data_IF_750175438338
#
_entry.id   IF_750175438338
#
_cell.length_a   1.000
_cell.length_b   1.000
_cell.length_c   1.000
_cell.angle_alpha   90.00
_cell.angle_beta   90.00
_cell.angle_gamma   90.00
#
_symmetry.space_group_name_H-M   'P 1'
#
loop_
_entity.id
_entity.type
_entity.pdbx_description
1 polymer ?
#
# COMPACT_ATOMS: atom_id res chain seq x y z
N UNK A 1 9.67 2.51 33.17
CA UNK A 1 9.55 1.52 32.89
C UNK A 1 8.41 1.02 31.99
N UNK A 2 8.05 1.06 30.46
CA UNK A 2 9.62 0.93 29.73
C UNK A 2 9.34 2.79 29.17
N UNK A 3 10.49 3.46 28.85
CA UNK A 3 10.45 4.47 27.73
C UNK A 3 10.11 4.01 26.41
N UNK A 4 8.93 4.09 26.11
CA UNK A 4 8.57 3.83 24.22
C UNK A 4 9.41 5.31 24.20
N UNK A 5 10.50 4.34 23.20
CA UNK A 5 11.35 5.40 22.17
C UNK A 5 9.80 5.91 21.06
N UNK A 6 9.75 6.99 21.59
CA UNK A 6 8.66 7.19 19.91
C UNK A 6 9.73 7.29 18.30
N UNK A 7 9.81 6.44 17.65
CA UNK A 7 10.18 6.62 16.76
C UNK A 7 9.84 7.30 15.74
N UNK A 8 10.55 8.02 15.22
CA UNK A 8 9.81 9.28 14.47
C UNK A 8 9.08 8.94 13.53
N UNK A 9 7.72 10.10 13.08
CA UNK A 9 6.79 9.12 12.87
C UNK A 9 7.17 8.32 11.26
N UNK A 10 8.12 9.46 10.51
CA UNK A 10 8.36 8.78 9.34
C UNK A 10 10.20 8.81 9.68
N UNK A 11 10.39 8.08 8.05
CA UNK A 11 12.04 7.83 8.14
C UNK A 11 12.75 8.95 7.79
N UNK A 12 12.46 9.83 8.33
CA UNK A 12 13.34 11.22 9.03
C UNK A 12 12.98 12.14 9.98
N UNK A 13 13.43 12.73 11.14
CA UNK A 13 12.92 13.62 12.10
C UNK A 13 12.57 15.14 11.48
N UNK A 14 11.51 15.16 12.05
CA UNK A 14 10.65 16.94 11.76
C UNK A 14 10.97 17.62 12.72
N UNK A 15 11.25 18.70 12.17
CA UNK A 15 11.53 19.77 13.25
C UNK A 15 10.62 20.35 13.89
N UNK A 16 11.08 20.35 15.18
CA UNK A 16 9.85 21.60 16.07
C UNK A 16 8.95 22.27 15.56
N UNK A 17 9.61 23.17 15.14
CA UNK A 17 8.99 23.81 13.92
C UNK A 17 8.16 23.91 12.93
N UNK A 18 8.35 22.65 12.07
CA UNK A 18 8.00 22.32 11.50
C UNK A 18 6.26 21.96 11.98
N UNK A 19 6.56 20.63 12.62
CA UNK A 19 5.45 20.19 13.97
C UNK A 19 4.27 21.17 14.00
N UNK A 20 4.72 22.15 14.19
CA UNK A 20 4.05 23.78 15.11
C UNK A 20 3.42 24.32 14.10
N UNK A 21 4.54 24.47 12.53
CA UNK A 21 3.32 24.78 11.94
C UNK A 21 3.05 24.41 10.79
N UNK A 22 2.50 23.29 10.99
CA UNK A 22 1.95 22.46 9.96
C UNK A 22 0.94 21.44 11.09
N UNK A 23 0.85 21.37 12.44
CA UNK A 23 0.24 20.74 13.18
C UNK A 23 0.33 18.85 13.04
N UNK A 24 1.44 19.04 13.22
CA UNK A 24 1.69 17.19 13.25
C UNK A 24 1.21 16.78 14.12
N UNK A 25 1.43 17.15 15.60
CA UNK A 25 0.85 16.43 16.62
C UNK A 25 -0.26 15.68 17.14
N UNK A 26 -1.05 16.35 15.65
CA UNK A 26 -2.63 16.15 16.16
C UNK A 26 -2.79 14.85 14.83
N UNK A 27 -1.56 14.45 14.01
CA UNK A 27 -1.91 13.14 13.09
C UNK A 27 -1.85 11.91 14.28
N UNK A 28 -2.42 10.46 14.11
CA UNK A 28 -2.39 9.66 14.78
C UNK A 28 -0.85 9.32 14.47
N UNK A 29 -0.54 8.94 15.84
CA UNK A 29 0.45 7.76 15.55
C UNK A 29 0.07 6.44 15.16
N UNK A 30 1.27 5.94 14.55
CA UNK A 30 0.91 4.65 13.87
C UNK A 30 2.05 3.67 14.10
N UNK A 31 1.82 2.54 14.29
CA UNK A 31 2.84 1.41 15.04
C UNK A 31 4.11 0.89 13.92
N UNK A 32 4.96 0.88 14.19
CA UNK A 32 6.53 -0.41 13.76
C UNK A 32 6.49 -0.64 12.49
N UNK A 33 5.10 -1.07 11.79
CA UNK A 33 5.13 -1.60 10.15
C UNK A 33 5.73 -0.38 9.18
N UNK A 34 5.24 0.99 9.53
CA UNK A 34 5.77 1.67 8.63
C UNK A 34 4.26 2.58 7.91
N UNK A 35 4.65 3.80 7.21
CA UNK A 35 2.97 4.01 6.55
C UNK A 35 2.65 3.35 5.35
N UNK A 36 1.66 3.92 5.20
CA UNK A 36 0.40 3.29 3.98
C UNK A 36 0.24 4.41 2.83
N UNK A 37 0.07 4.10 1.75
CA UNK A 37 -0.19 5.40 1.16
C UNK A 37 -1.62 6.28 1.37
N UNK A 38 -2.51 6.12 2.12
CA UNK A 38 -3.36 6.85 2.79
C UNK A 38 -2.95 7.68 3.90
N UNK A 39 -1.66 7.16 4.53
CA UNK A 39 -0.68 8.55 5.45
C UNK A 39 -0.02 9.17 4.43
N UNK A 40 0.39 8.65 3.56
CA UNK A 40 1.06 9.81 2.47
C UNK A 40 0.12 11.00 1.83
N UNK A 41 -1.05 10.86 1.55
CA UNK A 41 -2.25 11.68 1.04
C UNK A 41 -2.66 12.12 1.46
N UNK A 42 -3.47 11.82 3.14
CA UNK A 42 -3.20 12.40 4.31
C UNK A 42 -2.17 13.57 4.54
N UNK A 43 -0.82 13.23 4.75
CA UNK A 43 0.22 14.42 4.64
C UNK A 43 0.17 14.91 3.80
N UNK A 44 0.61 15.02 2.29
CA UNK A 44 -0.13 15.88 1.61
C UNK A 44 -1.22 16.75 1.63
N UNK A 45 -1.81 16.15 1.62
CA UNK A 45 -3.52 17.07 1.86
C UNK A 45 -3.03 18.12 2.71
N UNK A 46 -2.56 17.32 3.91
CA UNK A 46 -2.37 18.85 5.03
C UNK A 46 -1.51 19.63 4.66
N UNK A 47 0.20 19.40 4.52
CA UNK A 47 0.86 20.28 3.99
C UNK A 47 0.30 21.17 3.20
N UNK A 48 -0.28 20.70 1.85
CA UNK A 48 -0.72 21.79 0.59
C UNK A 48 -1.91 22.61 1.39
N UNK A 49 -2.85 22.16 2.27
CA UNK A 49 -3.88 22.77 2.50
C UNK A 49 -2.89 24.23 3.39
N UNK A 50 -1.85 24.40 4.15
CA UNK A 50 -1.69 25.20 4.91
C UNK A 50 -0.15 25.62 4.23
N UNK A 51 0.18 25.23 3.09
CA UNK A 51 1.30 25.79 2.09
C UNK A 51 0.31 27.35 1.07
N UNK A 52 -0.03 27.64 1.92
CA UNK A 52 -1.29 29.13 1.20
C UNK A 52 -0.31 29.87 0.46
N UNK A 53 0.39 29.69 -1.22
CA UNK A 53 1.11 30.40 -1.80
C UNK A 53 1.10 30.66 -3.59
N UNK A 54 1.23 31.09 -4.34
CA UNK A 54 0.60 30.99 -5.80
C UNK A 54 2.33 30.44 -7.02
N UNK A 55 2.86 30.18 -5.81
CA UNK A 55 4.33 29.80 -6.61
C UNK A 55 4.79 28.37 -6.10
N UNK A 56 4.34 27.63 -5.06
CA UNK A 56 4.80 26.40 -4.69
C UNK A 56 3.72 25.60 -5.16
N UNK A 57 4.53 24.44 -5.77
CA UNK A 57 3.81 23.56 -6.46
C UNK A 57 3.36 22.19 -5.42
N UNK A 58 2.39 22.15 -5.81
CA UNK A 58 1.56 20.67 -4.74
C UNK A 58 2.78 19.37 -4.10
N UNK A 59 2.71 19.60 -3.06
CA UNK A 59 3.58 17.98 -3.01
C UNK A 59 1.98 17.12 -3.33
N UNK A 60 2.76 16.05 -3.87
CA UNK A 60 2.49 14.61 -4.50
C UNK A 60 2.73 13.79 -3.27
N UNK A 61 1.62 12.44 -2.77
CA UNK A 61 2.14 11.64 -1.85
C UNK A 61 2.84 10.56 -2.40
N UNK A 62 2.88 10.53 -3.58
CA UNK A 62 4.34 9.90 -4.07
C UNK A 62 5.36 10.21 -3.46
N UNK A 63 5.60 11.41 -4.02
CA UNK A 63 7.24 11.77 -3.61
C UNK A 63 7.30 11.71 -2.12
N UNK A 64 6.65 12.32 -1.22
CA UNK A 64 6.36 12.26 0.16
C UNK A 64 7.15 10.26 0.22
N UNK A 65 6.18 9.59 0.19
CA UNK A 65 6.48 8.12 -0.08
C UNK A 65 7.86 7.70 -0.38
N UNK A 66 7.91 8.29 -1.34
CA UNK A 66 9.81 7.99 -1.87
C UNK A 66 10.80 8.63 -0.78
N UNK A 67 10.84 10.23 -0.74
CA UNK A 67 11.47 10.45 0.89
C UNK A 67 11.33 9.98 2.22
N UNK A 68 10.54 9.53 2.19
CA UNK A 68 10.35 8.39 3.82
C UNK A 68 11.25 7.14 3.40
N UNK A 69 10.97 6.83 2.25
CA UNK A 69 11.67 5.33 1.93
C UNK A 69 13.13 5.27 1.42
N UNK A 70 13.82 6.15 0.79
CA UNK A 70 15.16 7.05 0.79
C UNK A 70 15.28 6.80 2.07
N UNK A 71 15.15 7.98 2.94
CA UNK A 71 15.42 7.69 4.47
C UNK A 71 16.03 6.60 4.99
N UNK A 72 14.93 5.94 5.13
CA UNK A 72 14.63 4.74 6.10
C UNK A 72 15.52 3.37 5.63
N UNK A 73 15.74 3.85 4.32
CA UNK A 73 16.52 2.68 3.96
C UNK A 73 18.03 3.19 4.21
N UNK A 74 18.62 4.53 3.62
CA UNK A 74 19.72 5.01 4.10
C UNK A 74 20.16 4.47 6.12
N UNK A 75 19.14 4.76 6.59
CA UNK A 75 19.09 4.54 8.04
C UNK A 75 19.51 3.26 8.57
N UNK A 76 18.37 2.31 7.59
CA UNK A 76 19.14 1.06 7.87
C UNK A 76 20.41 0.72 7.14
N UNK A 77 20.66 0.99 5.97
CA UNK A 77 22.27 0.82 5.96
C UNK A 77 23.21 1.39 6.96
N UNK A 78 23.13 2.67 7.47
CA UNK A 78 23.96 3.06 8.90
C UNK A 78 23.83 2.03 9.66
N UNK A 79 22.55 1.55 10.32
CA UNK A 79 22.19 0.46 11.36
C UNK A 79 22.79 -0.80 11.57
N UNK A 80 23.36 -1.20 9.56
CA UNK A 80 23.74 -2.61 9.68
C UNK A 80 25.20 -2.19 9.31
N UNK A 81 26.01 -1.39 9.03
CA UNK A 81 27.30 -1.30 9.12
C UNK A 81 27.47 -0.61 10.89
N UNK A 82 26.59 -0.06 11.45
CA UNK A 82 27.11 -0.17 13.42
C UNK A 82 26.94 -1.27 13.74
N UNK A 83 26.04 -2.38 13.23
CA UNK A 83 26.25 -3.67 13.71
C UNK A 83 27.74 -4.53 13.33
N UNK A 84 28.09 -4.42 12.18
CA UNK A 84 29.15 -5.18 11.64
C UNK A 84 30.68 -4.54 12.34
N UNK A 85 30.21 -3.64 12.10
CA UNK A 85 31.56 -2.52 12.12
C UNK A 85 31.49 -1.47 13.62
N UNK A 86 30.80 -2.01 14.64
CA UNK A 86 30.87 -0.99 15.39
C UNK A 86 32.43 -0.76 15.92
N UNK A 87 33.56 -1.27 16.27
CA UNK A 87 34.72 -0.92 16.31
C UNK A 87 35.64 0.49 16.07
N UNK A 88 34.83 -0.18 14.29
CA UNK A 88 35.65 0.83 13.04
C UNK A 88 34.79 2.45 13.72
N UNK A 89 33.56 2.33 13.92
CA UNK A 89 32.64 2.99 14.14
C UNK A 89 32.68 4.35 15.56
N UNK A 90 32.71 3.59 16.76
CA UNK A 90 33.32 3.90 18.01
C UNK A 90 34.47 4.52 17.77
N UNK A 91 35.88 4.26 17.43
CA UNK A 91 36.88 4.66 17.20
C UNK A 91 36.78 5.76 16.15
N UNK A 92 36.11 6.05 15.57
CA UNK A 92 35.81 7.06 14.77
C UNK A 92 35.41 8.54 15.72
N UNK A 93 34.06 7.59 15.93
CA UNK A 93 33.92 8.86 17.26
C UNK A 93 34.58 9.41 17.91
N UNK A 94 35.36 8.54 18.92
CA UNK A 94 36.73 9.02 19.91
C UNK A 94 37.34 10.08 19.38
N UNK A 95 37.52 10.03 17.89
CA UNK A 95 38.63 10.88 16.88
C UNK A 95 37.86 12.09 16.92
N UNK A 96 36.56 12.46 17.16
CA UNK A 96 36.22 13.39 16.67
C UNK A 96 36.11 14.24 18.14
N UNK A 97 35.74 15.97 17.79
CA UNK A 97 35.79 16.93 19.04
C UNK A 97 34.56 16.26 20.16
N UNK A 98 34.80 16.06 21.20
CA UNK A 98 34.01 15.74 22.23
C UNK A 98 32.81 16.74 22.68
N UNK A 99 33.85 17.76 22.39
CA UNK A 99 32.46 19.43 23.15
C UNK A 99 32.02 20.00 21.82
N UNK A 100 32.60 19.20 20.70
CA UNK A 100 31.70 20.10 19.50
C UNK A 100 30.74 19.23 19.37
N UNK A 101 30.67 17.61 19.70
CA UNK A 101 29.94 16.63 19.53
C UNK A 101 28.88 17.13 20.75
N UNK A 102 28.89 16.76 21.59
CA UNK A 102 27.89 17.10 22.69
C UNK A 102 26.98 18.44 22.71
N UNK A 103 27.57 19.78 22.06
CA UNK A 103 26.86 21.15 21.50
C UNK A 103 25.90 20.42 20.93
N UNK A 104 26.56 19.38 19.36
CA UNK A 104 25.50 19.24 18.31
C UNK A 104 24.47 18.22 18.35
N UNK A 105 25.06 17.25 19.49
CA UNK A 105 23.82 16.69 20.03
C UNK A 105 22.81 17.20 20.50
N UNK A 106 23.39 18.06 21.75
CA UNK A 106 22.06 19.10 22.50
C UNK A 106 21.48 20.01 21.59
N UNK A 107 21.59 20.34 20.27
CA UNK A 107 21.23 21.71 19.57
C UNK A 107 20.43 20.27 18.74
N UNK A 108 20.49 19.59 18.58
CA UNK A 108 19.59 18.23 17.74
C UNK A 108 18.51 17.57 18.55
N UNK A 109 18.65 17.72 19.88
CA UNK A 109 17.65 17.83 20.53
C UNK A 109 16.60 18.60 20.73
N UNK A 110 17.23 19.61 21.05
CA UNK A 110 16.00 21.36 20.58
C UNK A 110 15.76 21.88 19.64
N UNK A 111 16.31 21.11 18.42
CA UNK A 111 15.49 21.34 17.18
C UNK A 111 14.60 20.23 16.81
N UNK A 112 14.53 18.56 16.63
CA UNK A 112 14.02 17.72 16.57
C UNK A 112 13.11 16.61 17.47
N UNK A 113 13.56 17.73 19.26
CA UNK A 113 12.94 16.92 20.03
C UNK A 113 12.74 15.13 20.37
N UNK A 114 14.46 14.05 19.01
CA UNK A 114 14.70 12.75 19.65
C UNK A 114 15.72 12.89 19.44
N UNK A 115 16.17 12.50 20.88
CA UNK A 115 17.74 11.75 20.25
C UNK A 115 17.79 10.16 20.77
N UNK A 116 18.00 9.45 20.03
CA UNK A 116 18.60 8.00 20.20
C UNK A 116 19.47 8.01 21.38
N UNK A 117 19.04 6.29 22.46
CA UNK A 117 19.71 6.76 23.64
C UNK A 117 21.52 6.25 23.70
N UNK A 118 21.20 6.03 22.44
CA UNK A 118 22.81 5.24 21.99
C UNK A 118 23.62 6.47 20.92
N UNK A 119 24.81 7.09 21.41
CA UNK A 119 25.46 8.08 20.51
C UNK A 119 25.74 7.14 18.93
N UNK A 120 25.86 5.98 19.07
CA UNK A 120 26.45 5.85 17.53
C UNK A 120 24.98 5.78 16.92
N UNK A 121 23.96 5.73 17.39
CA UNK A 121 22.68 5.98 16.84
C UNK A 121 22.29 7.41 16.33
N UNK A 122 22.72 8.31 17.31
CA UNK A 122 22.61 9.69 17.10
C UNK A 122 23.46 10.18 16.48
N UNK A 123 24.87 9.83 16.26
CA UNK A 123 25.51 10.12 15.29
C UNK A 123 25.04 9.88 13.66
N UNK A 124 24.47 8.69 13.61
CA UNK A 124 23.78 8.14 12.35
C UNK A 124 22.44 8.71 11.82
N UNK A 125 21.73 9.90 12.85
CA UNK A 125 21.23 10.68 12.51
C UNK A 125 21.42 11.98 12.14
N UNK A 126 22.42 12.36 12.70
CA UNK A 126 23.46 13.38 11.80
C UNK A 126 23.71 13.67 10.53
N UNK A 127 24.82 12.58 10.21
CA UNK A 127 24.68 12.18 8.73
C UNK A 127 23.63 11.84 8.17
N UNK A 128 22.42 11.65 8.20
CA UNK A 128 21.42 11.07 7.47
C UNK A 128 20.56 12.80 7.31
N UNK A 129 20.69 13.56 8.19
CA UNK A 129 19.92 14.68 8.46
C UNK A 129 20.69 15.56 7.19
N UNK A 130 22.57 15.44 7.01
CA UNK A 130 23.01 16.21 6.07
C UNK A 130 22.79 15.91 4.86
N UNK A 131 22.30 13.88 4.76
CA UNK A 131 21.97 13.46 3.32
C UNK A 131 20.36 14.25 2.89
N UNK A 132 19.43 14.28 3.59
CA UNK A 132 18.48 14.93 3.03
C UNK A 132 18.30 16.49 2.79
N UNK A 133 19.38 16.94 3.69
CA UNK A 133 19.25 18.39 3.20
C UNK A 133 20.12 18.89 2.04
N UNK A 134 21.42 17.82 1.60
CA UNK A 134 22.09 18.31 0.69
C UNK A 134 21.24 17.16 -0.91
N UNK A 135 20.27 16.82 -0.85
CA UNK A 135 19.69 15.59 -1.48
C UNK A 135 18.44 17.08 -2.41
N UNK A 136 18.65 17.59 -3.94
CA UNK A 136 18.45 18.32 -4.35
C UNK A 136 16.36 18.08 -4.81
N UNK A 137 16.20 16.77 -4.99
CA UNK A 137 15.34 15.86 -4.84
C UNK A 137 14.34 16.67 -3.72
N UNK A 138 14.71 16.42 -2.19
CA UNK A 138 14.13 16.77 -1.52
C UNK A 138 13.69 17.98 -1.34
N UNK A 139 14.00 19.24 -2.06
CA UNK A 139 13.81 20.45 -1.62
C UNK A 139 11.92 20.59 -1.49
N UNK A 140 11.86 20.52 -2.44
CA UNK A 140 10.45 20.52 -2.00
C UNK A 140 9.55 20.51 -0.75
N UNK A 141 10.42 19.62 0.28
CA UNK A 141 10.11 19.64 1.51
C UNK A 141 11.17 19.76 2.43
N UNK A 142 12.10 20.41 2.04
CA UNK A 142 13.29 20.87 2.82
C UNK A 142 13.10 21.20 4.35
N UNK A 143 12.02 22.48 4.79
CA UNK A 143 11.37 23.04 5.79
C UNK A 143 11.02 21.98 6.61
N UNK A 144 10.76 20.41 6.47
CA UNK A 144 10.22 19.66 7.21
C UNK A 144 11.77 19.28 8.68
N UNK A 145 12.49 19.59 7.06
CA UNK A 145 14.13 18.88 8.29
C UNK A 145 14.98 19.78 7.72
N UNK A 146 14.95 21.15 7.99
CA UNK A 146 16.08 22.33 7.74
C UNK A 146 17.24 22.11 8.60
N UNK A 147 18.59 21.87 8.72
CA UNK A 147 19.63 21.90 9.10
C UNK A 147 19.92 23.41 9.11
N UNK A 148 19.50 24.15 8.39
CA UNK A 148 20.45 25.70 8.46
C UNK A 148 20.20 25.87 10.26
N UNK A 149 19.11 25.67 10.47
CA UNK A 149 18.86 25.97 12.34
C UNK A 149 20.03 25.25 13.30
N UNK A 150 20.46 24.33 12.58
CA UNK A 150 21.50 23.37 13.88
C UNK A 150 23.36 24.62 13.18
N UNK A 151 22.74 24.52 11.85
CA UNK A 151 24.31 25.42 11.63
C UNK A 151 24.39 26.86 11.88
N UNK A 152 23.10 27.65 12.68
CA UNK A 152 23.55 29.07 13.54
C UNK A 152 24.09 28.68 14.98
N UNK A 153 23.78 27.19 15.54
CA UNK A 153 24.58 27.42 16.76
C UNK A 153 25.89 25.79 16.48
N UNK A 154 26.11 24.94 15.67
CA UNK A 154 26.75 23.92 15.40
C UNK A 154 27.51 24.04 14.01
N UNK A 155 28.91 23.32 14.18
CA UNK A 155 29.71 23.09 12.75
C UNK A 155 28.86 21.67 12.34
N UNK A 156 27.73 21.37 11.94
CA UNK A 156 26.84 20.23 12.08
C UNK A 156 27.62 19.81 10.35
N UNK A 157 28.08 20.90 9.40
CA UNK A 157 28.09 19.98 8.11
C UNK A 157 29.93 19.87 8.10
N UNK A 158 30.40 20.30 8.70
CA UNK A 158 31.87 20.23 9.38
C UNK A 158 32.12 18.44 9.69
N UNK A 159 31.46 18.50 10.73
CA UNK A 159 31.04 17.20 11.96
C UNK A 159 31.09 16.10 11.14
N UNK A 160 29.94 15.94 10.36
CA UNK A 160 29.57 15.27 8.86
C UNK A 160 30.80 14.68 8.07
N UNK A 161 31.13 15.47 7.72
CA UNK A 161 32.86 15.68 7.01
C UNK A 161 33.60 15.10 7.58
N UNK A 162 34.03 15.22 8.40
CA UNK A 162 34.91 14.40 9.56
C UNK A 162 34.89 13.19 9.65
N UNK A 163 33.20 13.27 10.51
CA UNK A 163 33.03 11.45 9.96
C UNK A 163 33.57 10.51 8.72
N UNK A 164 32.63 11.07 7.72
CA UNK A 164 32.81 10.75 6.31
C UNK A 164 34.64 10.83 6.08
N UNK A 165 35.48 11.43 6.87
CA UNK A 165 37.01 11.25 6.48
C UNK A 165 37.44 10.19 7.03
N UNK A 166 36.93 10.08 8.60
CA UNK A 166 37.53 9.14 9.37
C UNK A 166 36.97 7.44 8.86
N UNK A 167 36.36 7.46 8.15
CA UNK A 167 35.47 6.10 7.64
C UNK A 167 35.68 5.65 6.63
N UNK A 168 36.62 6.65 5.68
CA UNK A 168 36.76 6.45 4.68
C UNK A 168 37.98 5.22 4.36
N UNK A 169 38.88 4.50 5.10
CA UNK A 169 39.47 3.87 5.04
C UNK A 169 39.03 2.49 5.76
N UNK A 170 37.93 2.76 6.22
CA UNK A 170 36.84 1.66 6.94
C UNK A 170 36.52 0.95 5.86
N UNK A 171 35.94 -0.68 6.78
CA UNK A 171 35.71 -1.59 6.01
C UNK A 171 34.97 -1.23 5.07
N UNK A 172 34.37 -1.81 3.56
CA UNK A 172 33.43 -1.50 2.81
C UNK A 172 32.14 -2.34 3.17
N UNK A 173 31.06 -1.63 3.00
CA UNK A 173 30.09 -3.14 2.43
C UNK A 173 30.11 -3.76 1.85
N UNK A 174 30.07 -5.24 1.79
CA UNK A 174 29.74 -6.50 1.27
C UNK A 174 28.94 -6.46 1.04
N UNK A 175 27.60 -6.95 -0.24
CA UNK A 175 28.46 -7.04 -1.71
C UNK A 175 28.76 -5.92 -2.25
N UNK A 176 28.24 -4.59 -1.59
CA UNK A 176 28.72 -3.49 -2.93
C UNK A 176 30.07 -3.04 -3.04
N UNK A 177 31.06 -2.90 -2.17
CA UNK A 177 32.63 -3.07 -2.28
C UNK A 177 32.46 -1.75 -2.10
N UNK A 178 32.11 -0.57 -1.52
CA UNK A 178 32.64 0.70 -1.20
C UNK A 178 32.30 1.09 -0.06
N UNK A 179 33.06 1.92 0.42
CA UNK A 179 32.42 2.67 2.09
C UNK A 179 30.75 2.75 2.60
N UNK A 180 30.74 3.22 3.36
CA UNK A 180 29.09 3.62 3.87
C UNK A 180 29.14 4.98 3.35
N UNK A 181 29.76 6.42 3.31
CA UNK A 181 29.33 7.41 2.80
C UNK A 181 29.42 7.56 1.48
N UNK A 182 30.17 6.70 0.30
CA UNK A 182 30.07 6.63 -0.81
C UNK A 182 29.15 6.00 -1.40
N UNK A 183 28.37 4.66 -0.47
CA UNK A 183 27.25 4.04 -0.52
C UNK A 183 26.24 5.18 -0.09
N UNK A 184 25.96 5.58 0.62
CA UNK A 184 24.94 6.72 1.34
C UNK A 184 24.63 7.79 0.38
N UNK A 185 26.05 8.07 -0.26
CA UNK A 185 25.45 9.33 -1.48
C UNK A 185 24.84 8.99 -2.86
N UNK A 186 25.22 7.21 -3.00
CA UNK A 186 24.90 6.65 -4.24
C UNK A 186 23.93 7.04 -5.21
N UNK A 187 22.93 6.96 -4.55
CA UNK A 187 21.41 6.77 -4.88
C UNK A 187 21.27 8.43 -5.11
N UNK A 188 21.68 9.54 -4.69
CA UNK A 188 21.70 10.75 -4.45
C UNK A 188 22.01 11.24 -5.94
N UNK A 189 23.70 10.66 -6.03
CA UNK A 189 24.25 11.02 -6.92
C UNK A 189 24.41 10.54 -8.51
N UNK A 190 23.64 9.50 -8.49
CA UNK A 190 22.93 8.87 -9.51
C UNK A 190 21.47 9.35 -10.25
N UNK A 191 20.57 9.68 -9.34
CA UNK A 191 19.41 10.35 -9.74
C UNK A 191 18.93 11.98 -8.43
N UNK A 192 20.11 13.06 -9.26
CA UNK A 192 19.69 14.31 -7.94
C UNK A 192 18.57 14.89 -8.11
N UNK A 193 17.66 14.69 -8.87
CA UNK A 193 16.42 15.47 -9.40
C UNK A 193 14.79 14.67 -8.72
N UNK A 194 15.18 13.27 -8.95
CA UNK A 194 14.06 11.83 -8.83
C UNK A 194 14.32 11.40 -7.63
N UNK A 195 13.51 10.69 -6.98
CA UNK A 195 13.22 10.19 -5.66
C UNK A 195 12.88 8.88 -6.38
N UNK A 196 12.20 8.91 -7.24
CA UNK A 196 11.74 7.60 -7.50
C UNK A 196 12.95 6.52 -7.93
N UNK A 197 13.88 7.43 -9.37
CA UNK A 197 15.14 7.47 -9.55
C UNK A 197 16.15 6.52 -8.71
N UNK A 198 15.94 7.62 -7.50
CA UNK A 198 16.81 7.07 -6.46
C UNK A 198 16.48 5.76 -5.61
N UNK A 199 14.98 5.61 -5.52
CA UNK A 199 14.51 4.47 -5.01
C UNK A 199 14.54 3.30 -5.72
N UNK A 200 14.84 3.50 -7.01
CA UNK A 200 14.92 2.52 -8.14
C UNK A 200 16.53 2.13 -8.29
N UNK A 201 17.53 2.72 -8.09
CA UNK A 201 18.86 2.47 -7.66
C UNK A 201 19.17 1.56 -5.95
N UNK A 202 18.29 2.06 -5.03
CA UNK A 202 18.60 1.62 -3.84
C UNK A 202 18.03 0.51 -4.32
N UNK A 203 16.56 -0.37 -4.87
CA UNK A 203 16.02 -1.05 -4.97
C UNK A 203 17.23 -2.28 -5.58
N UNK A 204 17.86 -1.72 -6.83
CA UNK A 204 18.36 -2.43 -7.75
C UNK A 204 20.06 -3.02 -6.82
N UNK A 205 20.30 -1.88 -6.47
CA UNK A 205 21.98 -1.88 -5.35
C UNK A 205 21.95 -2.34 -4.35
N UNK A 206 20.88 -2.40 -3.17
CA UNK A 206 20.72 -2.70 -2.02
C UNK A 206 19.64 -3.92 -1.63
N UNK A 207 19.20 -4.59 -2.32
CA UNK A 207 18.12 -5.45 -2.21
C UNK A 207 18.67 -6.44 -1.37
N UNK A 208 19.78 -7.14 -1.35
CA UNK A 208 20.25 -7.56 -0.37
C UNK A 208 20.41 -7.44 1.26
N UNK A 209 20.51 -6.28 1.52
CA UNK A 209 20.58 -5.87 2.79
C UNK A 209 19.09 -4.75 3.40
N UNK A 210 18.30 -5.21 2.45
CA UNK A 210 16.85 -4.11 2.85
C UNK A 210 15.65 -5.56 3.23
N UNK A 211 14.94 -5.60 4.34
CA UNK A 211 13.92 -6.24 4.72
C UNK A 211 12.99 -5.81 3.48
N UNK A 212 12.51 -7.00 3.47
CA UNK A 212 11.11 -7.86 2.34
C UNK A 212 9.84 -6.58 2.36
N UNK A 213 9.64 -6.17 3.20
CA UNK A 213 8.58 -5.62 3.61
C UNK A 213 9.07 -3.91 3.21
N UNK A 214 10.16 -3.64 2.82
CA UNK A 214 10.92 -2.10 2.66
C UNK A 214 10.42 -1.88 0.96
N UNK A 215 11.25 -3.64 0.66
CA UNK A 215 11.21 -3.67 -1.16
C UNK A 215 9.75 -3.50 -1.45
N UNK A 216 8.74 -3.84 -0.84
CA UNK A 216 7.34 -4.05 -1.06
C UNK A 216 6.96 -2.42 -1.39
N UNK A 217 7.61 -1.83 0.16
CA UNK A 217 6.63 -0.32 -0.28
C UNK A 217 7.43 0.25 -1.22
N UNK A 218 8.80 0.15 -1.73
CA UNK A 218 9.40 0.21 -3.15
C UNK A 218 8.52 0.48 -4.17
N UNK A 219 8.64 -1.06 -4.66
CA UNK A 219 7.62 -1.04 -5.99
C UNK A 219 6.01 -0.23 -5.70
N UNK A 220 5.47 -0.44 -4.73
CA UNK A 220 4.09 0.81 -4.62
C UNK A 220 4.49 2.01 -4.55
N UNK A 221 5.86 2.66 -4.07
CA UNK A 221 5.99 3.98 -4.03
C UNK A 221 5.75 4.70 -5.67
N UNK A 222 7.10 3.82 -6.17
CA UNK A 222 7.12 3.82 -7.85
C UNK A 222 5.77 3.92 -8.35
N UNK A 223 4.90 3.06 -8.55
CA UNK A 223 3.91 2.73 -8.89
C UNK A 223 2.75 4.06 -8.49
N UNK A 224 3.05 4.27 -7.52
CA UNK A 224 2.18 5.47 -7.03
C UNK A 224 2.58 6.88 -8.22
N UNK A 225 4.06 7.50 -7.75
CA UNK A 225 4.55 8.38 -8.61
C UNK A 225 4.26 7.94 -9.93
N UNK A 226 3.89 6.80 -10.64
CA UNK A 226 4.24 6.64 -12.07
C UNK A 226 2.46 7.21 -12.55
N UNK A 227 1.49 6.38 -11.98
CA UNK A 227 0.15 6.70 -11.24
C UNK A 227 -0.40 8.36 -11.26
N UNK A 228 -0.09 9.29 -10.85
CA UNK A 228 0.41 10.42 -9.58
C UNK A 228 0.93 11.43 -11.40
N UNK A 229 2.26 10.41 -12.08
CA UNK A 229 2.30 11.29 -13.50
C UNK A 229 1.69 11.29 -14.73
N UNK A 230 1.23 10.19 -14.93
CA UNK A 230 -0.03 10.03 -15.38
C UNK A 230 -0.42 10.84 -16.38
N UNK A 231 -0.56 11.82 -17.43
CA UNK A 231 -1.87 12.38 -18.25
C UNK A 231 -3.18 12.59 -18.28
N UNK A 232 -3.30 12.77 -17.06
CA UNK A 232 -4.99 12.62 -17.06
C UNK A 232 -5.78 13.75 -18.02
N UNK A 233 -6.27 13.17 -18.93
CA UNK A 233 -6.73 14.14 -19.71
C UNK A 233 -8.43 14.11 -19.35
N UNK A 234 -9.44 14.99 -20.03
CA UNK A 234 -10.22 15.50 -19.55
C UNK A 234 -11.22 14.11 -18.85
N UNK A 235 -10.91 13.95 -17.78
CA UNK A 235 -12.29 12.30 -17.09
C UNK A 235 -13.28 12.85 -16.17
N UNK A 236 -13.89 12.38 -15.45
CA UNK A 236 -15.05 12.07 -14.70
C UNK A 236 -15.24 13.29 -13.45
N UNK A 237 -14.10 13.69 -13.59
CA UNK A 237 -13.98 15.21 -12.15
C UNK A 237 -13.01 14.50 -11.06
N UNK A 238 -12.87 15.50 -9.76
CA UNK A 238 -11.84 14.65 -8.98
C UNK A 238 -12.84 13.29 -7.81
N UNK A 239 -11.99 12.71 -7.92
CA UNK A 239 -12.50 11.70 -6.79
C UNK A 239 -12.85 11.99 -5.79
N UNK A 240 -13.87 11.99 -5.61
CA UNK A 240 -14.50 12.10 -4.55
C UNK A 240 -14.24 11.40 -2.94
N UNK A 241 -13.50 10.88 -2.38
CA UNK A 241 -13.24 10.04 -1.02
C UNK A 241 -14.86 9.78 -0.55
N UNK A 242 -15.53 8.76 -0.84
CA UNK A 242 -17.02 9.30 -0.19
C UNK A 242 -16.76 8.86 1.46
N UNK A 243 -16.73 9.41 2.15
CA UNK A 243 -16.64 9.81 3.49
C UNK A 243 -17.88 9.24 4.07
N UNK A 244 -17.79 7.75 4.49
CA UNK A 244 -19.26 7.58 5.55
C UNK A 244 -19.31 8.07 7.07
N UNK A 245 -20.39 8.88 7.01
CA UNK A 245 -20.20 9.51 8.28
C UNK A 245 -20.80 8.75 9.11
N UNK A 246 -20.28 8.25 10.14
CA UNK A 246 -21.37 6.33 10.97
C UNK A 246 -21.74 7.37 12.26
N UNK A 247 -21.51 8.97 12.24
CA UNK A 247 -23.01 9.19 13.28
C UNK A 247 -23.81 9.72 12.31
N UNK A 248 -24.06 9.91 11.66
CA UNK A 248 -25.88 10.00 10.94
C UNK A 248 -26.58 8.81 11.45
N UNK A 249 -27.08 9.32 12.36
CA UNK A 249 -28.47 8.10 12.82
C UNK A 249 -29.84 7.84 11.62
N UNK A 250 -29.79 7.97 10.71
CA UNK A 250 -29.97 8.26 9.55
C UNK A 250 -29.84 6.85 8.69
N UNK A 251 -29.96 5.71 8.95
CA UNK A 251 -30.13 4.26 8.24
C UNK A 251 -31.04 3.71 8.91
N UNK A 252 -32.56 4.62 8.79
CA UNK A 252 -33.87 3.63 9.10
C UNK A 252 -34.17 1.88 8.97
N UNK A 253 -33.10 1.67 8.11
CA UNK A 253 -33.72 0.31 8.20
C UNK A 253 -33.17 -0.60 9.21
N UNK A 254 -33.98 -1.14 9.72
CA UNK A 254 -33.97 -2.43 10.59
C UNK A 254 -33.49 -3.53 10.59
N UNK A 255 -32.20 -3.97 11.03
CA UNK A 255 -31.76 -5.75 10.69
C UNK A 255 -32.99 -6.91 10.52
N UNK A 256 -33.42 -6.99 9.39
CA UNK A 256 -34.65 -8.00 9.01
C UNK A 256 -33.43 -9.70 9.10
N UNK A 257 -33.24 -9.54 9.88
CA UNK A 257 -32.20 -11.28 10.16
C UNK A 257 -33.68 -12.26 10.03
N UNK A 258 -33.63 -13.00 9.23
CA UNK A 258 -33.96 -14.61 9.30
C UNK A 258 -33.91 -14.82 10.37
N UNK A 259 -34.75 -15.72 10.95
CA UNK A 259 -34.31 -16.43 12.15
C UNK A 259 -33.54 -17.75 11.62
N UNK A 260 -32.80 -17.64 13.28
CA UNK A 260 -31.70 -19.11 12.83
C UNK A 260 -32.53 -20.50 12.96
N UNK A 261 -32.17 -21.09 11.77
CA UNK A 261 -32.66 -22.15 11.55
C UNK A 261 -31.34 -23.42 11.90
N UNK A 262 -31.53 -24.41 12.44
CA UNK A 262 -30.48 -25.49 12.68
C UNK A 262 -29.79 -25.74 11.79
N UNK A 263 -29.92 -25.67 10.35
CA UNK A 263 -28.67 -26.15 9.17
C UNK A 263 -28.25 -24.73 8.75
N UNK A 264 -28.36 -23.70 9.69
CA UNK A 264 -27.39 -22.09 9.32
C UNK A 264 -25.85 -22.17 9.61
N UNK A 265 -25.87 -22.56 10.84
CA UNK A 265 -24.52 -23.17 11.60
C UNK A 265 -23.75 -24.53 11.36
N UNK A 266 -24.10 -25.26 10.24
CA UNK A 266 -23.83 -26.64 10.14
C UNK A 266 -23.82 -26.52 8.54
N UNK A 267 -23.80 -25.35 7.64
CA UNK A 267 -23.74 -25.64 6.39
C UNK A 267 -22.32 -25.71 5.84
N UNK A 268 -21.73 -26.86 5.29
CA UNK A 268 -20.46 -27.06 4.73
C UNK A 268 -20.77 -26.65 3.10
N UNK A 269 -19.90 -25.39 2.74
CA UNK A 269 -20.56 -24.85 1.65
C UNK A 269 -18.96 -25.07 0.04
N UNK A 270 -19.96 -25.39 -0.81
CA UNK A 270 -19.35 -26.08 -2.18
C UNK A 270 -19.09 -24.28 -2.84
N UNK A 271 -18.37 -23.40 -3.39
CA UNK A 271 -18.64 -22.30 -4.46
C UNK A 271 -17.94 -22.63 -5.48
N UNK A 272 -18.74 -22.72 -6.92
CA UNK A 272 -18.27 -22.71 -8.10
C UNK A 272 -18.57 -21.60 -8.60
N UNK A 273 -17.37 -20.96 -9.68
CA UNK A 273 -17.76 -20.37 -10.50
C UNK A 273 -18.27 -21.04 -11.50
N UNK A 274 -19.66 -20.72 -11.86
CA UNK A 274 -20.27 -21.34 -13.08
C UNK A 274 -19.76 -22.15 -14.38
N UNK A 275 -19.75 -20.94 -15.23
CA UNK A 275 -18.88 -21.26 -16.80
C UNK A 275 -17.51 -22.17 -16.42
N UNK A 276 -16.72 -21.40 -15.46
CA UNK A 276 -15.12 -22.44 -15.47
C UNK A 276 -15.89 -24.08 -15.07
N UNK A 277 -16.95 -23.97 -13.67
CA UNK A 277 -16.93 -25.51 -13.54
C UNK A 277 -17.87 -26.22 -14.17
N UNK A 278 -18.63 -25.52 -15.64
CA UNK A 278 -19.73 -26.41 -16.11
C UNK A 278 -18.43 -27.07 -17.47
N UNK A 279 -17.05 -26.10 -17.60
CA UNK A 279 -16.20 -26.33 -18.55
C UNK A 279 -15.62 -27.69 -17.63
N UNK A 280 -15.41 -27.43 -16.46
CA UNK A 280 -14.31 -28.63 -15.40
C UNK A 280 -15.43 -30.00 -16.17
N UNK A 281 -16.19 -29.64 -15.94
CA UNK A 281 -17.42 -30.78 -15.63
C UNK A 281 -16.99 -31.56 -17.38
N UNK A 282 -17.09 -30.68 -17.79
CA UNK A 282 -17.51 -31.41 -19.92
C UNK A 282 -16.59 -32.00 -20.10
N UNK A 283 -14.80 -31.62 -19.66
CA UNK A 283 -14.04 -32.41 -19.69
C UNK A 283 -14.06 -33.84 -18.10
N UNK A 284 -14.18 -33.50 -17.67
CA UNK A 284 -14.17 -34.73 -16.76
C UNK A 284 -15.65 -35.47 -16.56
N UNK A 285 -16.07 -35.69 -17.80
CA UNK A 285 -16.95 -36.58 -17.96
C UNK A 285 -17.48 -36.50 -19.60
N UNK A 286 -16.23 -35.88 -20.79
CA UNK A 286 -15.95 -36.12 -21.71
C UNK A 286 -17.78 -36.04 -22.67
N UNK A 287 -18.11 -34.66 -22.27
CA UNK A 287 -19.24 -34.04 -23.48
C UNK A 287 -19.66 -33.29 -22.82
N UNK A 288 -20.14 -31.88 -23.90
CA UNK A 288 -20.65 -30.57 -23.21
C UNK A 288 -21.59 -30.46 -22.24
N UNK A 289 -21.34 -29.81 -21.52
CA UNK A 289 -21.97 -29.58 -20.77
C UNK A 289 -22.16 -27.53 -19.92
N UNK A 290 -23.19 -26.93 -20.93
CA UNK A 290 -23.53 -25.74 -20.99
C UNK A 290 -24.43 -25.03 -20.07
N UNK A 291 -25.00 -25.62 -19.77
CA UNK A 291 -26.30 -25.60 -18.94
C UNK A 291 -25.85 -26.66 -17.82
N UNK A 292 -27.02 -25.32 -16.34
CA UNK A 292 -27.26 -26.10 -15.55
C UNK A 292 -28.53 -27.45 -15.10
N UNK A 293 -28.67 -27.78 -16.18
CA UNK A 293 -29.49 -28.98 -15.71
C UNK A 293 -28.65 -29.97 -16.55
N UNK A 294 -27.81 -30.08 -17.36
CA UNK A 294 -26.97 -30.73 -17.81
C UNK A 294 -25.80 -31.20 -16.73
N UNK A 295 -25.64 -30.64 -15.64
CA UNK A 295 -24.75 -31.07 -14.70
C UNK A 295 -25.04 -32.23 -13.96
N UNK A 296 -24.01 -33.61 -14.28
CA UNK A 296 -24.48 -34.49 -13.33
C UNK A 296 -24.61 -34.88 -12.45
N UNK A 297 -26.12 -35.98 -12.47
CA UNK A 297 -26.52 -36.80 -10.90
C UNK A 297 -25.48 -37.25 -10.47
N UNK A 298 -24.14 -37.84 -10.91
CA UNK A 298 -23.35 -38.49 -10.09
C UNK A 298 -22.13 -37.56 -9.59
N UNK A 299 -22.30 -36.37 -9.87
CA UNK A 299 -21.39 -34.70 -9.70
C UNK A 299 -22.28 -34.66 -8.27
N UNK A 300 -23.69 -34.29 -8.54
CA UNK A 300 -24.09 -34.11 -6.85
C UNK A 300 -24.15 -35.39 -6.00
N UNK A 301 -24.25 -36.36 -6.59
CA UNK A 301 -23.56 -37.59 -5.77
C UNK A 301 -22.66 -37.33 -5.01
N UNK A 302 -21.70 -37.35 -5.46
CA UNK A 302 -20.52 -36.91 -5.52
C UNK A 302 -19.96 -35.82 -4.29
N UNK A 303 -20.56 -34.88 -4.31
CA UNK A 303 -20.70 -33.43 -3.49
C UNK A 303 -21.45 -34.00 -2.30
N UNK A 304 -22.74 -34.50 -1.92
CA UNK A 304 -23.30 -34.98 -1.56
C UNK A 304 -22.86 -36.10 -0.26
N UNK A 305 -22.00 -37.24 -1.11
CA UNK A 305 -21.23 -37.36 -0.14
C UNK A 305 -19.85 -37.83 0.44
N UNK A 306 -18.95 -36.47 -0.22
CA UNK A 306 -18.12 -35.49 0.75
C UNK A 306 -18.52 -34.61 1.99
N UNK A 307 -20.14 -34.59 1.68
CA UNK A 307 -20.41 -34.05 3.01
C UNK A 307 -20.77 -33.02 3.04
N UNK A 308 -20.78 -32.27 1.82
CA UNK A 308 -21.03 -30.86 1.52
C UNK A 308 -22.90 -30.57 1.51
N UNK A 309 -23.03 -29.76 2.33
CA UNK A 309 -24.43 -29.23 2.71
C UNK A 309 -25.34 -27.93 1.88
N UNK A 310 -24.21 -27.62 1.02
CA UNK A 310 -24.82 -26.13 0.15
C UNK A 310 -23.59 -26.28 -1.02
N UNK A 311 -24.45 -25.57 -2.51
CA UNK A 311 -24.18 -25.26 -3.36
C UNK A 311 -24.45 -24.49 -4.35
N UNK A 312 -23.30 -22.86 -3.90
CA UNK A 312 -23.00 -21.44 -4.31
C UNK A 312 -22.54 -21.83 -5.60
N UNK A 313 -23.37 -21.10 -6.50
CA UNK A 313 -22.82 -21.01 -8.44
C UNK A 313 -22.80 -19.57 -8.42
N UNK A 314 -21.20 -19.11 -8.96
CA UNK A 314 -21.01 -17.86 -8.73
C UNK A 314 -21.74 -17.26 -10.20
N UNK A 315 -21.85 -16.17 -10.85
CA UNK A 315 -22.12 -15.72 -11.45
C UNK A 315 -23.47 -15.77 -12.46
N UNK A 316 -24.79 -16.66 -11.85
CA UNK A 316 -25.71 -16.98 -12.87
C UNK A 316 -26.71 -15.71 -13.20
N UNK A 317 -26.67 -14.83 -12.70
CA UNK A 317 -27.18 -13.63 -13.32
C UNK A 317 -26.90 -12.71 -14.78
N UNK A 318 -27.75 -12.37 -15.22
CA UNK A 318 -27.46 -11.82 -16.62
C UNK A 318 -26.48 -10.64 -16.89
N UNK A 319 -25.49 -10.61 -17.54
CA UNK A 319 -24.41 -9.63 -17.38
C UNK A 319 -24.09 -8.58 -18.31
N UNK A 320 -23.80 -7.74 -17.52
CA UNK A 320 -23.26 -6.34 -18.79
C UNK A 320 -22.51 -6.41 -20.14
N UNK A 321 -22.99 -6.24 -21.15
CA UNK A 321 -22.54 -6.25 -22.39
C UNK A 321 -21.25 -5.26 -22.75
N UNK A 322 -21.53 -4.14 -21.87
CA UNK A 322 -20.84 -2.84 -22.03
C UNK A 322 -19.33 -3.30 -20.80
N UNK A 323 -19.49 -4.33 -20.03
CA UNK A 323 -18.25 -4.65 -18.96
C UNK A 323 -17.71 -5.65 -19.87
N UNK A 324 -17.94 -6.22 -21.20
CA UNK A 324 -17.37 -7.60 -21.81
C UNK A 324 -16.38 -6.49 -22.67
N UNK A 325 -17.30 -5.45 -23.33
CA UNK A 325 -16.46 -4.67 -24.15
C UNK A 325 -15.56 -3.94 -23.49
N UNK A 326 -15.44 -3.22 -22.27
CA UNK A 326 -14.31 -2.44 -21.95
C UNK A 326 -13.18 -3.20 -21.70
N UNK A 327 -13.36 -4.75 -21.19
CA UNK A 327 -12.17 -5.41 -21.07
C UNK A 327 -11.46 -6.17 -22.26
N UNK A 328 -12.07 -6.41 -23.45
CA UNK A 328 -11.96 -6.45 -24.67
C UNK A 328 -11.00 -5.36 -25.19
N UNK A 329 -11.11 -4.25 -25.40
CA UNK A 329 -10.69 -2.81 -25.42
C UNK A 329 -9.36 -2.83 -24.71
N UNK A 330 -9.44 -2.86 -23.11
CA UNK A 330 -8.24 -3.10 -22.51
C UNK A 330 -7.28 -4.58 -22.85
N UNK A 331 -7.62 -5.08 -23.93
CA UNK A 331 -6.44 -5.92 -24.17
C UNK A 331 -6.56 -7.37 -24.09
N UNK A 332 -7.56 -7.90 -23.95
CA UNK A 332 -8.39 -9.32 -23.60
C UNK A 332 -9.63 -9.57 -24.88
N UNK A 333 -9.58 -9.67 -25.82
CA UNK A 333 -10.40 -10.38 -26.53
C UNK A 333 -11.02 -11.70 -26.13
N UNK A 334 -10.67 -12.30 -25.28
CA UNK A 334 -11.39 -13.94 -24.69
C UNK A 334 -12.17 -12.80 -23.37
N UNK A 335 -11.91 -11.96 -23.16
CA UNK A 335 -12.54 -11.82 -21.46
C UNK A 335 -14.23 -12.07 -22.07
N UNK A 336 -14.83 -12.33 -20.54
CA UNK A 336 -16.23 -12.41 -20.43
C UNK A 336 -16.50 -11.77 -19.71
N UNK A 337 -17.68 -10.50 -19.39
CA UNK A 337 -18.43 -9.85 -18.39
C UNK A 337 -17.80 -10.35 -17.01
N UNK A 338 -17.73 -9.55 -16.25
CA UNK A 338 -17.78 -9.65 -15.29
C UNK A 338 -18.85 -10.34 -14.16
N UNK A 339 -19.17 -11.18 -13.56
CA UNK A 339 -19.93 -11.79 -12.45
C UNK A 339 -20.83 -11.29 -12.07
N UNK A 340 -20.23 -9.99 -11.45
CA UNK A 340 -20.41 -8.97 -10.51
C UNK A 340 -20.71 -7.57 -11.43
N UNK A 341 -20.48 -7.43 -12.41
CA UNK A 341 -21.09 -6.55 -13.65
C UNK A 341 -22.61 -6.93 -14.30
N UNK A 342 -23.51 -7.13 -13.15
CA UNK A 342 -25.24 -7.27 -13.63
C UNK A 342 -25.66 -6.21 -14.43
N UNK A 343 -26.62 -7.11 -15.21
CA UNK A 343 -27.19 -6.28 -16.03
C UNK A 343 -29.08 -6.31 -15.45
N UNK A 344 -29.57 -7.54 -15.09
CA UNK A 344 -30.46 -7.57 -14.50
C UNK A 344 -30.84 -8.57 -13.58
N UNK A 345 -31.33 -8.75 -12.66
CA UNK A 345 -31.91 -10.19 -11.53
C UNK A 345 -32.10 -11.49 -12.32
N UNK A 346 -31.69 -11.87 -13.80
CA UNK A 346 -32.54 -12.83 -14.53
C UNK A 346 -31.11 -13.83 -14.58
N UNK A 347 -31.88 -15.04 -14.82
CA UNK A 347 -31.15 -16.53 -14.97
C UNK A 347 -30.21 -16.35 -16.02
N UNK A 348 -29.29 -16.36 -16.48
CA UNK A 348 -28.74 -16.19 -18.02
C UNK A 348 -28.83 -17.62 -18.97
N UNK A 349 -29.38 -16.96 -20.06
CA UNK A 349 -30.29 -17.75 -21.03
C UNK A 349 -29.19 -19.07 -21.41
N UNK A 350 -27.96 -18.03 -21.62
CA UNK A 350 -26.79 -19.43 -21.95
C UNK A 350 -26.59 -20.75 -21.00
N UNK A 351 -27.09 -20.20 -19.67
CA UNK A 351 -27.12 -21.36 -18.34
C UNK A 351 -28.67 -22.15 -18.61
N UNK A 352 -29.16 -21.92 -19.04
CA UNK A 352 -30.62 -22.51 -19.61
C UNK A 352 -31.56 -22.04 -18.79
N UNK A 353 -31.01 -20.51 -18.19
CA UNK A 353 -32.40 -19.73 -17.47
C UNK A 353 -33.00 -20.39 -16.55
N UNK A 354 -34.18 -19.94 -15.67
CA UNK A 354 -35.30 -20.38 -14.91
C UNK A 354 -35.21 -21.82 -14.95
N UNK A 355 -35.55 -22.23 -15.84
CA UNK A 355 -36.17 -23.51 -15.95
C UNK A 355 -34.95 -24.68 -15.51
N UNK A 356 -33.64 -24.58 -15.84
CA UNK A 356 -32.42 -24.96 -15.95
C UNK A 356 -31.68 -24.82 -14.62
N UNK A 357 -32.46 -23.66 -14.23
CA UNK A 357 -31.94 -23.58 -12.30
C UNK A 357 -32.93 -24.34 -11.68
N UNK A 358 -33.85 -24.41 -12.07
CA UNK A 358 -34.98 -24.74 -10.97
C UNK A 358 -34.86 -26.71 -11.32
N UNK A 359 -34.71 -27.06 -12.30
CA UNK A 359 -33.84 -28.59 -12.15
C UNK A 359 -32.94 -28.76 -11.38
N UNK A 360 -31.80 -28.17 -11.86
CA UNK A 360 -30.77 -28.08 -10.68
C UNK A 360 -31.45 -28.49 -9.49
N UNK A 361 -31.99 -27.17 -9.14
CA UNK A 361 -32.62 -26.91 -7.92
C UNK A 361 -33.04 -28.39 -7.34
N UNK A 362 -33.99 -28.86 -8.01
CA UNK A 362 -34.55 -29.78 -7.54
C UNK A 362 -33.84 -31.14 -7.07
N UNK A 363 -32.50 -31.79 -8.06
CA UNK A 363 -31.76 -32.66 -8.03
C UNK A 363 -30.94 -32.28 -6.92
N UNK A 364 -30.33 -31.43 -6.50
CA UNK A 364 -29.84 -30.91 -5.65
C UNK A 364 -30.40 -31.01 -4.35
N UNK A 365 -31.63 -31.12 -3.94
CA UNK A 365 -32.48 -30.74 -2.71
C UNK A 365 -32.65 -32.12 -2.44
N UNK A 366 -32.64 -33.11 -3.29
CA UNK A 366 -32.94 -34.42 -3.34
C UNK A 366 -31.85 -34.85 -2.71
N UNK A 367 -30.49 -34.31 -2.82
CA UNK A 367 -29.52 -34.88 -2.03
C UNK A 367 -28.93 -34.00 -0.98
N UNK A 368 -29.77 -33.17 -0.34
CA UNK A 368 -29.30 -32.46 0.93
C UNK A 368 -28.60 -31.28 0.02
N UNK A 369 -28.48 -31.06 -0.98
CA UNK A 369 -27.86 -30.06 -1.41
C UNK A 369 -28.32 -28.50 -1.41
N UNK A 370 -28.11 -27.59 -0.52
CA UNK A 370 -29.11 -26.20 -0.71
C UNK A 370 -28.26 -25.38 -1.96
N UNK A 371 -28.88 -24.83 -3.14
CA UNK A 371 -28.49 -24.26 -3.99
C UNK A 371 -28.48 -22.58 -3.21
N UNK A 372 -27.05 -21.83 -3.47
CA UNK A 372 -27.08 -20.23 -3.13
C UNK A 372 -26.50 -19.53 -4.68
N UNK A 373 -27.02 -18.31 -4.51
CA UNK A 373 -26.46 -17.44 -5.38
C UNK A 373 -25.85 -16.46 -5.23
N UNK A 374 -25.54 -15.97 -6.14
CA UNK A 374 -25.07 -14.25 -5.75
C UNK A 374 -25.92 -13.69 -5.10
N UNK A 375 -26.08 -12.32 -4.20
CA UNK A 375 -26.76 -11.33 -3.98
C UNK A 375 -26.00 -9.89 -3.72
N UNK A 376 -26.08 -8.85 -4.40
CA UNK A 376 -24.60 -7.95 -5.20
C UNK A 376 -25.80 -6.63 -5.36
N UNK A 377 -26.08 -6.22 -4.34
CA UNK A 377 -27.15 -4.80 -4.63
C UNK A 377 -26.61 -3.62 -4.83
N UNK A 378 -25.01 -3.70 -4.30
CA UNK A 378 -24.00 -2.26 -4.44
C UNK A 378 -23.16 -2.56 -5.82
N UNK A 379 -23.24 -3.12 -6.61
CA UNK A 379 -22.70 -3.08 -7.80
C UNK A 379 -23.22 -3.60 -9.17
N UNK A 380 -23.61 -2.57 -9.83
CA UNK A 380 -24.04 -2.77 -11.68
C UNK A 380 -23.47 -2.67 -12.55
N UNK A 381 -23.52 -3.30 -13.63
CA UNK A 381 -23.13 -2.66 -14.82
C UNK A 381 -23.58 -1.48 -15.62
N UNK A 382 -22.63 -0.47 -16.06
CA UNK A 382 -22.88 1.01 -16.77
C UNK A 382 -23.79 1.07 -17.51
N UNK A 383 -24.65 -0.06 -18.61
CA UNK A 383 -25.70 -0.84 -19.05
C UNK A 383 -26.46 -1.08 -18.53
N UNK A 384 -26.69 -2.05 -17.22
CA UNK A 384 -28.03 -2.32 -16.24
C UNK A 384 -28.87 -1.97 -16.32
N UNK A 385 -30.16 -2.48 -16.45
CA UNK A 385 -31.75 -2.05 -16.69
C UNK A 385 -31.77 -1.33 -15.56
N UNK A 386 -31.81 -1.68 -14.55
CA UNK A 386 -32.11 -0.69 -13.07
C UNK A 386 -31.46 0.67 -12.97
N UNK A 387 -30.14 0.97 -13.73
CA UNK A 387 -29.07 2.51 -13.84
C UNK A 387 -29.80 3.23 -14.76
N UNK A 388 -30.19 2.39 -15.53
CA UNK A 388 -31.42 2.98 -16.90
C UNK A 388 -32.54 3.19 -16.34
N UNK A 389 -33.24 2.49 -16.09
CA UNK A 389 -34.71 2.78 -15.75
C UNK A 389 -35.17 3.50 -14.61
N UNK A 390 -34.16 3.22 -13.62
CA UNK A 390 -34.42 3.71 -11.59
C UNK A 390 -32.73 4.56 -11.26
N UNK A 391 -32.64 5.61 -12.18
CA UNK A 391 -31.19 6.65 -11.64
C UNK A 391 -31.24 7.02 -10.52
N UNK A 392 -32.39 6.92 -9.73
CA UNK A 392 -32.66 8.05 -8.45
C UNK A 392 -31.66 7.57 -7.61
#
# INVERSE_FOLDING_TARGET
>A
MKTMTRLSTFGFHLSLAARQRYDIDGLPARPVEGHTLADFRKFAAHLNRQRSGTEAKAIEAGQLMCADIVAEAQRKLIQLYAEEHSAQLEQAIEQLDTQELDEELSAFEDTFSEIPSSQTIAIGELALLRLLNANPALSFIRELFDETVLQQKTSHPAIVKALETLLADAPTLSPIGAPLFECLWAPIKAAPESLAEQVDYIRNHWATFLPENLSTRMVLARDVVREERRPRFAGPGPAHVLEFDFAAEEYPETEAFSRDANWMPNVVLMAKSTYVWLDQLSKKYDRPITTLDQIPDEELDLLARWGFSGLWLIGLWQRSAASKLIKQMMGNPEAESSAYSLHDYVILPDLGGEAALDDLRHRAWERGLRLAGDMVPNHMGIDARWVVEHPD
#
